data_IF_398344506002
#
_entry.id   IF_398344506002
#
_cell.length_a   1.000
_cell.length_b   1.000
_cell.length_c   1.000
_cell.angle_alpha   90.00
_cell.angle_beta   90.00
_cell.angle_gamma   90.00
#
_symmetry.space_group_name_H-M   'P 1'
#
loop_
_entity.id
_entity.type
_entity.pdbx_description
1 polymer ?
#
# COMPACT_ATOMS: atom_id res chain seq x y z
N UNK A 1 -2.70 0.25 9.21
CA UNK A 1 -2.44 -0.15 7.84
C UNK A 1 -3.07 -0.49 6.93
N UNK A 2 -2.98 -0.28 5.44
CA UNK A 2 -3.90 -0.04 4.79
C UNK A 2 -3.12 -1.02 3.58
N UNK A 3 -3.98 -1.70 2.92
CA UNK A 3 -3.87 -2.67 1.75
C UNK A 3 -4.45 -2.02 0.63
N UNK A 4 -4.11 -1.21 0.05
CA UNK A 4 -4.50 -0.54 -1.17
C UNK A 4 -4.53 -1.48 -2.84
N UNK A 5 -5.32 -1.67 -3.36
CA UNK A 5 -5.50 -2.43 -4.64
C UNK A 5 -5.81 -1.23 -6.14
N UNK A 6 -5.29 -1.56 -6.93
CA UNK A 6 -5.07 -0.55 -8.13
C UNK A 6 -5.98 -1.40 -9.88
N UNK A 7 -6.65 -0.82 -10.13
CA UNK A 7 -6.58 -1.94 -11.43
C UNK A 7 -6.00 -1.32 -12.86
N UNK A 8 -5.29 -0.05 -12.31
CA UNK A 8 -4.91 0.26 -13.64
C UNK A 8 -3.43 -0.36 -13.67
N UNK A 9 -3.53 -1.51 -14.84
CA UNK A 9 -2.17 -2.10 -14.99
C UNK A 9 -1.90 -2.06 -16.85
N UNK A 10 -1.04 -1.94 -17.15
CA UNK A 10 -0.18 -1.20 -18.53
C UNK A 10 -0.11 -2.78 -19.00
N UNK A 11 0.08 -4.32 -18.14
CA UNK A 11 0.76 -5.08 -18.30
C UNK A 11 -0.51 -6.31 -18.79
N UNK A 12 -0.66 -6.29 -20.16
CA UNK A 12 -2.12 -6.88 -20.82
C UNK A 12 -2.18 -8.30 -20.37
N UNK A 13 -1.06 -9.19 -19.86
CA UNK A 13 -1.57 -10.59 -19.49
C UNK A 13 -2.18 -10.33 -17.78
N UNK A 14 -1.70 -9.02 -17.41
CA UNK A 14 -2.84 -9.18 -15.93
C UNK A 14 -4.30 -8.54 -16.25
N UNK A 15 -4.77 -8.49 -17.14
CA UNK A 15 -5.75 -8.95 -17.48
C UNK A 15 -6.99 -10.04 -17.06
N UNK A 16 -6.46 -11.08 -17.37
CA UNK A 16 -6.66 -11.88 -17.36
C UNK A 16 -6.85 -12.36 -15.73
N UNK A 17 -6.28 -12.07 -14.53
CA UNK A 17 -6.63 -11.75 -13.12
C UNK A 17 -8.26 -11.09 -13.19
N UNK A 18 -8.45 -11.51 -11.52
CA UNK A 18 -9.71 -10.77 -11.34
C UNK A 18 -9.13 -9.55 -10.90
N UNK A 19 -10.36 -8.62 -11.10
CA UNK A 19 -10.44 -7.20 -10.78
C UNK A 19 -10.43 -6.87 -9.66
N UNK A 20 -9.44 -5.71 -9.30
CA UNK A 20 -9.21 -5.51 -8.02
C UNK A 20 -7.81 -6.09 -7.83
N UNK A 21 -7.17 -7.05 -8.32
CA UNK A 21 -5.33 -8.14 -7.88
C UNK A 21 -4.84 -7.62 -8.92
N UNK A 22 -4.98 -6.27 -10.09
CA UNK A 22 -4.02 -5.91 -10.80
C UNK A 22 -2.54 -5.31 -10.33
N UNK A 23 -2.88 -4.64 -9.03
CA UNK A 23 -1.42 -4.26 -8.56
C UNK A 23 -2.29 -4.04 -6.99
N UNK A 24 -1.32 -3.82 -6.19
CA UNK A 24 -1.66 -4.07 -4.67
C UNK A 24 -0.36 -3.65 -4.24
N UNK A 25 -0.59 -2.32 -2.87
CA UNK A 25 0.58 -1.68 -2.10
C UNK A 25 0.36 -1.52 -0.82
N UNK A 26 1.11 -0.99 0.21
CA UNK A 26 0.85 -1.16 1.41
C UNK A 26 0.78 0.73 2.02
N UNK A 27 -0.03 0.85 3.34
CA UNK A 27 0.67 2.25 3.57
C UNK A 27 0.21 2.42 5.05
N UNK A 28 1.77 1.96 5.88
CA UNK A 28 1.74 2.01 7.09
C UNK A 28 1.75 3.65 7.90
N UNK A 29 1.12 3.71 8.76
CA UNK A 29 1.25 4.74 9.68
C UNK A 29 1.79 4.52 10.89
N UNK A 30 3.21 5.05 11.28
CA UNK A 30 3.76 5.06 12.65
C UNK A 30 3.44 6.04 13.87
N UNK A 31 2.09 6.69 13.76
CA UNK A 31 1.71 7.71 14.36
C UNK A 31 2.25 9.08 13.69
N UNK A 32 2.97 8.96 12.69
CA UNK A 32 3.94 10.55 13.05
C UNK A 32 4.05 10.26 11.52
N UNK A 33 4.29 9.25 10.46
CA UNK A 33 4.32 9.56 9.33
C UNK A 33 3.29 8.49 8.50
N UNK A 34 3.31 8.48 7.06
CA UNK A 34 2.67 7.55 7.08
C UNK A 34 3.85 6.96 5.58
N UNK A 35 4.16 5.72 5.50
CA UNK A 35 5.24 5.03 4.74
C UNK A 35 4.49 4.13 3.81
N UNK A 36 4.08 4.23 2.23
CA UNK A 36 3.91 3.58 1.25
C UNK A 36 5.20 2.83 1.00
N UNK A 37 4.87 1.62 0.66
CA UNK A 37 5.19 0.41 -0.07
C UNK A 37 4.80 0.09 -0.96
N UNK A 38 5.24 0.11 -2.34
CA UNK A 38 5.32 -0.06 -3.78
C UNK A 38 5.98 -1.30 -4.57
N UNK A 39 5.58 -2.32 -4.43
CA UNK A 39 6.18 -3.16 -5.43
C UNK A 39 6.32 -3.14 -6.88
N UNK A 40 6.61 -2.50 -7.55
CA UNK A 40 6.22 -2.72 -8.89
C UNK A 40 7.53 -3.22 -9.39
N UNK A 41 7.37 -4.12 -10.86
CA UNK A 41 7.93 -4.87 -11.74
C UNK A 41 9.58 -5.08 -11.74
N UNK A 42 10.13 -3.94 -11.55
CA UNK A 42 11.44 -3.42 -11.90
C UNK A 42 12.36 -3.19 -10.50
N UNK A 43 11.60 -2.87 -9.72
CA UNK A 43 11.48 -1.90 -8.45
C UNK A 43 10.70 -1.84 -7.01
N UNK A 44 11.24 -1.42 -5.59
CA UNK A 44 10.55 -1.58 -4.47
C UNK A 44 10.60 0.14 -4.36
N UNK A 45 9.09 0.53 -4.63
CA UNK A 45 9.07 1.94 -4.09
C UNK A 45 8.59 2.48 -2.79
N UNK A 46 9.43 2.92 -2.27
CA UNK A 46 9.05 3.32 -1.24
C UNK A 46 9.58 4.76 -0.29
N UNK A 47 8.23 5.67 -0.16
CA UNK A 47 7.87 6.57 0.01
C UNK A 47 7.55 6.79 2.10
N UNK A 48 8.52 8.39 2.73
CA UNK A 48 7.73 8.37 4.12
C UNK A 48 7.46 9.73 4.00
N UNK A 49 5.78 10.02 4.69
CA UNK A 49 5.28 11.53 4.22
C UNK A 49 4.97 11.83 5.69
N UNK A 50 5.26 13.16 5.87
CA UNK A 50 4.36 13.22 7.30
C UNK A 50 3.33 13.59 7.14
N UNK A 51 2.80 12.75 8.51
CA UNK A 51 0.60 13.17 8.88
C UNK A 51 0.50 14.89 8.36
N UNK A 52 1.35 15.90 9.11
CA UNK A 52 0.78 17.27 8.95
C UNK A 52 0.50 17.54 6.99
N UNK A 53 1.61 16.77 6.24
CA UNK A 53 1.67 17.16 4.80
C UNK A 53 0.06 16.80 4.17
N UNK A 54 0.17 15.56 4.39
CA UNK A 54 -0.91 14.92 3.65
C UNK A 54 -2.28 14.48 4.34
N UNK A 55 -3.56 14.53 3.87
CA UNK A 55 -5.00 14.39 4.34
C UNK A 55 -4.67 12.68 4.40
N UNK A 56 -5.82 12.01 5.40
CA UNK A 56 -5.80 10.88 5.73
C UNK A 56 -6.04 10.34 4.36
N UNK A 57 -4.58 9.20 3.84
CA UNK A 57 -4.35 8.53 3.31
C UNK A 57 -5.30 7.62 2.41
N UNK A 58 -6.40 6.73 3.67
CA UNK A 58 -7.31 6.34 3.29
C UNK A 58 -8.90 6.78 2.78
N UNK A 59 -8.70 8.00 2.77
CA UNK A 59 -9.92 8.63 2.22
C UNK A 59 -9.53 9.12 0.91
N UNK A 60 -8.05 9.58 0.66
CA UNK A 60 -7.28 10.31 -0.41
C UNK A 60 -7.64 8.67 -1.89
N UNK A 61 -7.10 7.99 -1.07
CA UNK A 61 -7.04 6.52 -2.24
C UNK A 61 -8.75 6.21 -2.38
N UNK A 62 -9.82 6.52 -1.80
CA UNK A 62 -10.65 5.97 -2.04
C UNK A 62 -11.20 7.36 -2.56
N UNK A 63 -11.00 8.18 -2.44
CA UNK A 63 -11.58 9.23 -3.23
C UNK A 63 -10.78 9.14 -4.95
N UNK A 64 -9.98 8.50 -5.30
CA UNK A 64 -8.87 8.10 -6.34
C UNK A 64 -9.49 6.73 -7.12
N UNK A 65 -10.93 6.09 -6.49
CA UNK A 65 -11.73 5.04 -6.57
C UNK A 65 -10.57 3.57 -6.62
N UNK A 66 -9.67 4.14 -6.04
CA UNK A 66 -8.82 2.80 -5.32
C UNK A 66 -9.48 2.12 -4.30
N UNK A 67 -9.46 0.92 -3.84
CA UNK A 67 -10.18 -0.33 -3.25
C UNK A 67 -9.22 0.07 -2.12
N UNK A 68 -9.17 0.02 -0.89
CA UNK A 68 -8.37 0.23 0.06
C UNK A 68 -9.18 -0.29 1.30
N UNK A 69 -8.25 -1.60 1.96
CA UNK A 69 -8.78 -2.76 3.15
C UNK A 69 -7.65 -2.28 4.24
N UNK A 70 -8.60 -1.83 5.11
CA UNK A 70 -7.94 -1.34 6.54
C UNK A 70 -7.74 -2.70 7.24
N UNK A 71 -6.14 -2.94 8.30
CA UNK A 71 -5.79 -4.03 8.80
C UNK A 71 -4.78 -3.36 9.33
N UNK A 72 -4.25 -4.59 10.24
CA UNK A 72 -3.55 -4.86 11.43
C UNK A 72 -2.34 -5.41 11.39
N UNK A 73 -1.24 -4.60 11.25
CA UNK A 73 -0.02 -5.38 10.92
C UNK A 73 0.83 -6.09 12.43
N UNK A 74 0.83 -7.08 11.99
CA UNK A 74 2.10 -7.75 13.43
C UNK A 74 3.07 -7.27 13.12
N UNK A 75 3.77 -7.11 14.13
CA UNK A 75 5.33 -6.49 14.67
C UNK A 75 5.68 -8.03 15.09
N UNK A 76 6.30 -9.38 14.26
CA UNK A 76 6.65 -10.55 14.87
C UNK A 76 8.09 -9.94 15.79
N UNK A 77 8.16 -10.36 17.23
CA UNK A 77 9.07 -10.26 18.39
C UNK A 77 10.38 -10.42 17.05
N UNK A 78 11.61 -9.53 17.29
CA UNK A 78 12.78 -9.36 16.92
C UNK A 78 13.54 -10.69 17.38
N UNK A 79 13.52 -12.11 17.02
CA UNK A 79 13.71 -13.00 17.78
C UNK A 79 15.31 -12.91 17.04
N UNK A 80 16.23 -12.43 17.64
CA UNK A 80 17.78 -12.50 17.32
C UNK A 80 18.20 -13.47 17.88
N UNK A 81 17.99 -14.49 16.84
CA UNK A 81 19.09 -15.88 17.05
C UNK A 81 20.45 -15.78 17.78
N UNK A 82 20.45 -16.42 18.85
CA UNK A 82 21.48 -16.61 19.68
C UNK A 82 22.84 -16.79 18.90
#
# INVERSE_FOLDING_TARGET
MLVVFCDNTDLWWLRFLKRGFRHCFVALCDGRHWVTIDPLSHYTDVAAYGIGILPDLAVLYRQHSLTVVETSFFRPLCVRRP
#
